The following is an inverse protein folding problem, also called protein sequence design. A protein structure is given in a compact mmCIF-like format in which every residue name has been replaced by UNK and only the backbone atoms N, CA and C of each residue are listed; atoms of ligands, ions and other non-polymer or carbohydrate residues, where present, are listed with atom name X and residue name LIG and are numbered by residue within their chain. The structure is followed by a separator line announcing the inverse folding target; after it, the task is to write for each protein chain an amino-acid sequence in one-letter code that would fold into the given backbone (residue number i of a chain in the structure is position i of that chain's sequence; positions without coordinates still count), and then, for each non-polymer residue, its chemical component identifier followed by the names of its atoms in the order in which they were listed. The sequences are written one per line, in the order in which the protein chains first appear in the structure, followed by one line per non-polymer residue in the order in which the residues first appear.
data_IF_804507420151
#
_entry.id   IF_804507420151
#
_cell.length_a   1.000
_cell.length_b   1.000
_cell.length_c   1.000
_cell.angle_alpha   90.00
_cell.angle_beta   90.00
_cell.angle_gamma   90.00
#
_symmetry.space_group_name_H-M   'P 1'
#
loop_
_entity.id
_entity.type
_entity.pdbx_description
1 polymer ?
#
# COMPACT_ATOMS: atom_id res chain seq x y z
N UNK A 1 -6.20 -10.71 -10.02
CA UNK A 1 -6.71 -9.48 -9.08
C UNK A 1 -6.26 -8.32 -10.54
N UNK A 2 -7.13 -6.95 -10.71
CA UNK A 2 -6.59 -5.99 -11.22
C UNK A 2 -6.78 -4.49 -10.72
N UNK A 3 -5.67 -3.52 -11.28
CA UNK A 3 -6.43 -2.39 -10.98
C UNK A 3 -6.77 -1.94 -11.77
N UNK A 4 -7.97 -1.07 -12.13
CA UNK A 4 -8.55 -0.76 -13.46
C UNK A 4 -8.66 1.21 -13.53
N UNK A 5 -8.43 1.77 -14.52
CA UNK A 5 -8.91 3.24 -14.56
C UNK A 5 -9.55 3.46 -15.82
N UNK A 6 -10.57 4.13 -15.68
CA UNK A 6 -11.56 4.14 -17.01
C UNK A 6 -11.50 6.49 -16.73
N UNK A 7 -11.92 6.69 -17.87
CA UNK A 7 -12.54 7.86 -17.89
C UNK A 7 -13.53 8.20 -17.46
N UNK A 8 -13.55 9.29 -16.12
CA UNK A 8 -15.25 9.56 -15.53
C UNK A 8 -15.73 10.02 -16.64
N UNK A 9 -17.06 9.48 -16.74
CA UNK A 9 -18.07 9.97 -17.60
C UNK A 9 -18.76 10.94 -17.25
N UNK A 10 -18.60 11.39 -16.27
CA UNK A 10 -19.06 12.86 -15.95
C UNK A 10 -18.54 14.04 -16.11
N UNK A 11 -18.87 14.92 -17.58
CA UNK A 11 -17.82 15.86 -18.25
C UNK A 11 -17.60 17.01 -17.67
N UNK A 12 -18.31 17.20 -16.31
CA UNK A 12 -17.91 18.56 -15.36
C UNK A 12 -17.45 17.86 -14.24
N UNK A 13 -17.01 16.82 -14.10
CA UNK A 13 -15.61 16.46 -12.80
C UNK A 13 -14.45 17.39 -13.29
N UNK A 14 -13.83 17.63 -11.99
CA UNK A 14 -12.45 18.20 -12.14
C UNK A 14 -11.81 16.88 -11.94
N UNK A 15 -12.18 16.08 -11.67
CA UNK A 15 -11.48 14.47 -11.57
C UNK A 15 -11.76 13.45 -12.76
N UNK A 16 -10.92 13.82 -13.77
CA UNK A 16 -11.02 13.02 -15.28
C UNK A 16 -11.04 11.48 -15.65
N UNK A 17 -10.93 10.88 -14.01
CA UNK A 17 -10.58 9.51 -14.09
C UNK A 17 -11.38 8.87 -12.84
N UNK A 18 -11.58 7.55 -12.92
CA UNK A 18 -12.06 6.43 -12.10
C UNK A 18 -11.17 5.74 -11.86
N UNK A 19 -10.43 5.52 -10.67
CA UNK A 19 -9.54 4.11 -10.35
C UNK A 19 -10.90 3.09 -9.18
N UNK A 20 -10.53 1.77 -9.87
CA UNK A 20 -11.33 0.90 -9.27
C UNK A 20 -9.69 0.06 -8.92
N UNK A 21 -10.46 -0.54 -7.39
CA UNK A 21 -9.07 -1.82 -6.93
C UNK A 21 -9.91 -2.94 -6.34
N UNK A 22 -9.40 -3.85 -6.55
CA UNK A 22 -10.00 -5.19 -5.89
C UNK A 22 -10.13 -5.47 -4.23
N UNK A 23 -10.52 -4.88 -3.65
CA UNK A 23 -10.33 -4.73 -2.38
C UNK A 23 -12.02 -4.37 -2.02
N UNK A 24 -13.01 -5.32 -0.97
CA UNK A 24 -14.18 -5.85 -1.09
C UNK A 24 -14.51 -6.10 -1.89
N UNK A 25 -15.50 -5.51 -2.12
CA UNK A 25 -17.08 -5.43 -3.79
C UNK A 25 -16.05 -4.89 -4.73
N UNK A 26 -15.52 -3.93 -4.30
CA UNK A 26 -14.28 -3.08 -5.64
C UNK A 26 -14.46 -1.99 -4.83
N UNK A 27 -13.66 -1.09 -4.57
CA UNK A 27 -13.60 -0.08 -4.12
C UNK A 27 -12.54 0.90 -5.08
N UNK A 28 -13.95 1.76 -5.88
CA UNK A 28 -13.92 3.20 -6.53
C UNK A 28 -13.66 4.16 -6.26
N UNK A 29 -13.04 5.04 -6.96
CA UNK A 29 -12.64 6.57 -7.00
C UNK A 29 -12.42 7.32 -7.83
N UNK A 30 -12.62 8.44 -7.48
CA UNK A 30 -12.46 10.08 -9.00
C UNK A 30 -10.83 10.05 -8.50
N UNK A 31 -10.42 10.48 -9.77
CA UNK A 31 -8.83 11.02 -9.35
C UNK A 31 -8.76 11.78 -10.68
N UNK A 32 -7.87 12.81 -10.25
CA UNK A 32 -7.06 13.51 -11.31
C UNK A 32 -6.32 13.04 -12.06
N UNK A 33 -5.57 11.88 -11.79
CA UNK A 33 -4.32 11.34 -13.03
C UNK A 33 -4.26 9.83 -13.15
N UNK A 34 -3.39 8.65 -13.89
CA UNK A 34 -3.48 7.38 -13.79
C UNK A 34 -2.50 6.93 -13.01
N UNK A 35 -1.58 7.45 -12.93
CA UNK A 35 -0.75 7.15 -11.75
C UNK A 35 -0.19 8.60 -10.44
N UNK A 36 -0.02 8.61 -9.65
CA UNK A 36 0.78 9.91 -8.69
C UNK A 36 2.75 9.73 -8.92
N UNK A 37 3.16 10.27 -10.31
CA UNK A 37 4.52 10.44 -10.53
C UNK A 37 4.92 11.10 -9.91
N UNK A 38 4.44 12.37 -9.92
CA UNK A 38 5.08 13.76 -8.76
C UNK A 38 4.52 14.17 -7.68
N UNK A 39 3.12 13.94 -7.90
CA UNK A 39 2.54 14.48 -6.57
C UNK A 39 1.64 13.08 -6.12
N UNK A 40 1.35 13.80 -4.77
CA UNK A 40 0.06 12.08 -4.36
C UNK A 40 -1.58 12.74 -4.70
N UNK A 41 -1.87 11.91 -5.54
CA UNK A 41 -3.48 12.57 -5.98
C UNK A 41 -4.31 12.85 -5.01
N UNK A 42 -5.21 13.22 -4.99
CA UNK A 42 -6.38 13.32 -4.28
C UNK A 42 -7.15 12.64 -4.83
N UNK A 43 -7.85 11.46 -4.40
CA UNK A 43 -9.08 10.69 -4.60
C UNK A 43 -10.13 10.68 -4.00
N UNK A 44 -11.24 10.97 -4.26
CA UNK A 44 -12.84 10.92 -3.81
C UNK A 44 -13.64 9.92 -4.10
N UNK A 45 -13.55 9.27 -2.77
CA UNK A 45 -14.24 7.70 -2.56
C UNK A 45 -15.74 8.11 -3.40
N UNK A 46 -16.51 7.02 -3.96
CA UNK A 46 -17.52 7.17 -4.81
C UNK A 46 -18.28 5.49 -4.68
N UNK A 47 -19.10 5.06 -4.55
CA UNK A 47 -19.97 4.11 -4.58
C UNK A 47 -19.01 2.88 -5.55
N UNK A 48 -19.23 2.17 -5.10
CA UNK A 48 -18.95 1.15 -6.14
C UNK A 48 -20.18 0.79 -7.68
N UNK A 49 -21.05 1.39 -7.47
CA UNK A 49 -21.92 1.27 -8.61
C UNK A 49 -21.92 2.65 -10.01
N UNK A 50 -21.04 3.47 -8.65
CA UNK A 50 -20.10 4.53 -10.22
C UNK A 50 -19.21 4.02 -11.28
N UNK A 51 -19.07 2.67 -11.21
CA UNK A 51 -18.59 2.36 -12.00
C UNK A 51 -18.86 1.93 -13.18
N UNK A 52 -18.96 2.27 -13.96
CA UNK A 52 -20.13 1.77 -15.61
C UNK A 52 -19.76 0.52 -15.96
N UNK A 53 -20.90 0.33 -16.58
CA UNK A 53 -21.46 -0.92 -17.12
C UNK A 53 -19.77 -1.50 -18.25
N UNK A 54 -19.71 -0.52 -19.26
CA UNK A 54 -19.10 -0.17 -20.17
C UNK A 54 -18.26 0.64 -20.07
N UNK A 55 -17.10 0.77 -19.17
CA UNK A 55 -16.28 1.70 -18.96
C UNK A 55 -15.13 1.90 -19.82
N UNK A 56 -14.86 3.07 -20.24
CA UNK A 56 -13.46 3.31 -20.97
C UNK A 56 -12.29 3.47 -20.23
N UNK A 57 -11.88 2.16 -20.92
CA UNK A 57 -10.83 1.82 -19.43
C UNK A 57 -9.11 2.55 -20.00
N UNK A 58 -8.53 3.20 -19.73
CA UNK A 58 -7.32 4.04 -19.92
C UNK A 58 -6.35 3.03 -19.62
N UNK A 59 -6.42 2.28 -18.25
CA UNK A 59 -5.18 1.27 -18.11
C UNK A 59 -5.69 0.44 -17.46
N UNK A 60 -5.05 -1.09 -17.59
CA UNK A 60 -5.48 -2.01 -16.81
C UNK A 60 -4.32 -2.50 -16.63
N UNK A 61 -4.12 -3.35 -15.15
CA UNK A 61 -2.28 -3.67 -14.58
C UNK A 61 -3.34 -4.66 -13.81
N UNK A 62 -2.45 -5.84 -13.42
CA UNK A 62 -2.70 -6.66 -12.84
C UNK A 62 -1.85 -6.55 -11.68
N UNK A 63 -2.61 -7.08 -10.48
CA UNK A 63 -1.39 -6.57 -9.02
C UNK A 63 -0.65 -8.02 -8.57
N UNK A 64 -0.06 -7.93 -8.09
CA UNK A 64 0.48 -9.46 -7.22
C UNK A 64 0.25 -8.58 -5.54
N UNK A 65 -0.44 -7.87 -5.09
CA UNK A 65 -0.77 -7.27 -3.51
C UNK A 65 -2.31 -6.52 -3.68
N UNK A 66 -3.48 -6.47 -2.91
CA UNK A 66 -3.75 -5.01 -2.76
C UNK A 66 -4.31 -5.63 -1.59
N UNK A 67 -4.05 -4.55 0.20
CA UNK A 67 -4.20 -5.15 1.59
C UNK A 67 -4.63 -3.80 1.85
N UNK A 68 -5.31 -3.61 2.63
CA UNK A 68 -5.54 -2.48 3.80
C UNK A 68 -5.16 -3.23 4.77
N UNK A 69 -4.08 -1.68 5.24
CA UNK A 69 -3.44 -2.00 6.36
C UNK A 69 -3.84 -0.61 7.52
N UNK A 70 -4.67 -0.86 7.93
CA UNK A 70 -5.11 0.16 9.51
C UNK A 70 -6.05 1.67 7.94
N UNK A 71 -5.43 2.51 8.45
CA UNK A 71 -5.86 3.95 7.03
C UNK A 71 -5.33 3.52 5.62
N UNK A 72 -4.33 3.15 5.22
CA UNK A 72 -3.93 2.89 4.08
C UNK A 72 -4.27 1.49 3.36
N UNK A 73 -4.34 1.44 1.98
CA UNK A 73 -4.44 0.03 1.21
C UNK A 73 -2.82 0.16 0.53
N UNK A 74 -1.99 -0.52 0.82
CA UNK A 74 -1.19 -0.70 0.06
C UNK A 74 -1.41 -1.46 -1.42
N UNK A 75 -0.94 -1.14 -2.67
CA UNK A 75 -1.07 -1.73 -3.87
C UNK A 75 0.42 -2.57 -4.26
N UNK A 76 0.32 -3.26 -4.91
CA UNK A 76 1.54 -3.84 -5.47
C UNK A 76 1.25 -4.36 -6.97
N UNK A 77 1.53 -3.45 -7.75
CA UNK A 77 1.44 -3.76 -9.66
C UNK A 77 2.23 -4.62 -9.74
N UNK A 78 2.34 -5.20 -11.21
CA UNK A 78 3.03 -6.35 -11.49
C UNK A 78 3.44 -5.81 -12.85
N UNK A 79 4.48 -4.95 -12.48
CA UNK A 79 5.10 -3.94 -13.62
C UNK A 79 6.54 -3.77 -13.23
N UNK A 80 7.53 -3.21 -14.37
CA UNK A 80 8.65 -3.07 -13.78
C UNK A 80 9.35 -1.80 -13.10
N UNK A 81 8.70 -1.20 -13.08
CA UNK A 81 8.68 0.36 -12.69
C UNK A 81 7.11 0.88 -12.69
N UNK A 82 7.23 1.82 -11.37
CA UNK A 82 6.16 2.26 -10.80
C UNK A 82 5.30 1.89 -10.17
N UNK A 83 5.34 0.29 -9.53
CA UNK A 83 5.25 -0.84 -8.82
C UNK A 83 4.02 -1.01 -7.52
N UNK A 84 4.63 0.03 -7.02
CA UNK A 84 4.01 0.34 -5.90
C UNK A 84 3.88 1.52 -5.62
N UNK A 85 2.38 1.65 -4.71
CA UNK A 85 1.86 2.72 -4.18
C UNK A 85 0.76 2.56 -3.13
N UNK A 86 -0.18 3.21 -2.13
CA UNK A 86 -0.57 3.29 -1.25
C UNK A 86 -1.80 4.28 -1.50
N UNK A 87 -3.26 4.42 -1.33
CA UNK A 87 -4.35 4.69 -1.17
C UNK A 87 -4.58 4.93 0.95
N UNK A 88 -4.23 6.24 0.89
CA UNK A 88 -4.54 7.00 2.54
C UNK A 88 -5.21 7.55 2.72
N UNK A 89 -6.26 6.87 3.69
CA UNK A 89 -7.52 7.66 4.19
C UNK A 89 -6.83 8.09 5.01
N UNK A 90 -7.23 9.85 5.44
CA UNK A 90 -6.74 10.95 6.41
C UNK A 90 -7.73 11.33 6.71
N UNK A 91 -7.80 12.07 8.06
CA UNK A 91 -8.34 13.68 7.60
C UNK A 91 -7.39 14.79 7.03
N UNK A 92 -8.37 15.93 6.82
CA UNK A 92 -7.39 17.00 5.71
C UNK A 92 -8.44 17.91 6.41
N UNK A 93 -8.06 19.25 7.04
CA UNK A 93 -8.83 20.54 7.55
C UNK A 93 -10.58 20.21 7.87
N UNK A 94 -9.90 19.01 8.87
CA UNK A 94 -11.42 18.51 9.41
C UNK A 94 -12.43 17.49 8.61
N UNK A 95 -11.85 17.46 7.61
CA UNK A 95 -12.88 16.41 6.61
C UNK A 95 -12.02 14.86 6.36
N UNK A 96 -12.63 14.01 6.05
CA UNK A 96 -12.15 12.66 5.43
C UNK A 96 -11.38 13.32 4.51
N UNK A 97 -10.80 12.81 3.81
CA UNK A 97 -9.87 12.60 2.71
C UNK A 97 -8.93 11.77 2.23
N UNK A 98 -8.64 11.06 0.88
CA UNK A 98 -7.96 9.83 0.45
C UNK A 98 -7.13 10.39 -0.31
N UNK A 99 -5.49 10.06 -0.51
CA UNK A 99 -4.46 10.23 -1.30
C UNK A 99 -3.72 9.15 -1.77
N UNK A 100 -3.85 8.85 -3.04
CA UNK A 100 -3.33 8.04 -3.58
C UNK A 100 -1.66 8.49 -3.90
N UNK A 101 -0.32 7.91 -3.24
CA UNK A 101 0.95 8.33 -2.73
C UNK A 101 1.38 7.29 -3.43
N UNK A 102 2.54 7.36 -4.64
CA UNK A 102 3.69 6.39 -4.71
C UNK A 102 5.03 6.91 -3.93
N UNK A 103 5.79 6.07 -3.40
CA UNK A 103 7.67 6.31 -2.57
C UNK A 103 7.79 7.50 -3.41
N UNK A 104 7.72 7.84 -4.12
CA UNK A 104 8.09 9.19 -5.38
C UNK A 104 7.73 10.21 -4.48
N UNK A 105 6.13 10.33 -4.07
CA UNK A 105 5.15 11.49 -3.83
C UNK A 105 4.72 11.00 -2.57
N UNK A 106 5.62 10.76 -1.71
CA UNK A 106 5.44 10.13 -0.42
C UNK A 106 6.39 11.53 0.02
N UNK A 107 5.22 12.40 0.44
CA UNK A 107 6.42 13.40 1.31
C UNK A 107 7.09 12.98 2.67
N UNK A 108 8.66 12.99 2.90
CA UNK A 108 9.30 12.56 3.74
C UNK A 108 8.80 13.87 4.75
N UNK A 109 7.70 13.37 5.92
CA UNK A 109 7.15 14.21 6.78
C UNK A 109 6.20 12.58 7.11
N UNK A 110 6.74 12.11 8.61
CA UNK A 110 5.72 12.19 9.36
C UNK A 110 6.59 12.91 11.06
N UNK A 111 5.91 14.14 10.79
CA UNK A 111 6.00 14.86 12.13
C UNK A 111 4.72 13.69 12.67
N UNK A 112 5.15 12.64 13.86
CA UNK A 112 4.07 12.00 14.69
C UNK A 112 4.26 10.17 14.49
N UNK A 113 4.83 9.75 13.61
CA UNK A 113 5.33 8.52 13.20
C UNK A 113 6.07 8.13 15.30
N UNK A 114 5.68 7.63 16.07
CA UNK A 114 6.02 6.78 16.57
C UNK A 114 5.95 5.13 15.93
N UNK A 115 7.18 4.86 15.37
CA UNK A 115 7.65 3.84 15.22
C UNK A 115 6.95 3.59 16.42
N UNK A 116 6.20 1.78 16.69
CA UNK A 116 6.14 0.97 16.76
C UNK A 116 7.30 0.48 17.76
N UNK A 117 7.43 0.88 19.07
CA UNK A 117 8.32 0.34 20.30
C UNK A 117 7.58 -1.08 21.20
N UNK A 118 6.54 -1.18 20.88
CA UNK A 118 5.71 -2.12 21.45
C UNK A 118 6.09 -3.40 20.97
N UNK A 119 6.77 -4.41 21.92
CA UNK A 119 7.24 -6.06 21.82
C UNK A 119 6.20 -6.87 20.21
N UNK A 120 6.66 -7.38 19.40
CA UNK A 120 6.07 -8.43 18.65
C UNK A 120 4.98 -8.90 18.88
N UNK A 121 3.80 -8.41 18.75
CA UNK A 121 2.46 -8.65 19.61
C UNK A 121 2.42 -10.23 19.91
N UNK A 122 3.10 -10.20 21.17
CA UNK A 122 2.97 -11.58 21.71
C UNK A 122 3.56 -12.75 20.94
N UNK A 123 4.89 -12.51 20.65
CA UNK A 123 5.38 -13.40 19.39
C UNK A 123 6.78 -13.39 20.78
N UNK A 124 6.82 -14.10 21.21
CA UNK A 124 8.12 -14.62 21.50
C UNK A 124 9.22 -14.68 20.52
N UNK A 125 10.34 -13.99 20.76
CA UNK A 125 11.76 -14.49 20.21
C UNK A 125 11.24 -14.13 18.90
N UNK A 126 10.90 -13.35 17.65
CA UNK A 126 10.83 -12.95 16.66
C UNK A 126 12.41 -12.28 15.77
N UNK A 127 12.88 -13.78 15.25
CA UNK A 127 13.73 -13.58 14.50
C UNK A 127 13.97 -13.15 12.97
N UNK A 128 14.26 -12.44 12.58
CA UNK A 128 14.72 -11.20 11.71
C UNK A 128 15.99 -11.99 10.97
N UNK A 129 15.87 -12.54 9.47
CA UNK A 129 16.33 -13.56 8.40
C UNK A 129 17.57 -11.82 7.68
N UNK A 130 18.76 -11.68 8.02
CA UNK A 130 18.92 -11.23 6.98
C UNK A 130 19.66 -11.56 5.76
N UNK A 131 19.65 -11.87 4.68
CA UNK A 131 19.97 -12.44 3.65
C UNK A 131 21.94 -12.30 3.88
N UNK A 132 22.71 -13.39 3.07
CA UNK A 132 24.31 -13.38 4.03
C UNK A 132 24.80 -12.71 2.69
N UNK A 133 24.41 -11.86 1.22
CA UNK A 133 24.84 -11.36 0.10
C UNK A 133 24.39 -9.82 0.62
N UNK A 134 23.85 -9.44 1.72
CA UNK A 134 23.38 -8.05 2.44
C UNK A 134 24.86 -7.91 2.87
N UNK A 135 25.31 -6.79 2.57
CA UNK A 135 26.81 -6.14 2.84
C UNK A 135 26.32 -5.23 4.27
N UNK A 136 25.02 -4.63 4.71
CA UNK A 136 25.03 -4.07 5.60
C UNK A 136 23.60 -4.06 6.05
N UNK A 137 23.33 -5.39 6.81
CA UNK A 137 22.27 -5.42 7.45
C UNK A 137 21.98 -4.80 8.55
N UNK A 138 20.51 -4.19 8.03
CA UNK A 138 20.01 -3.02 9.51
C UNK A 138 19.86 -4.03 10.78
N UNK A 139 20.39 -3.93 11.90
CA UNK A 139 20.49 -3.74 13.21
C UNK A 139 19.22 -4.35 13.97
N UNK A 140 18.18 -3.86 13.94
CA UNK A 140 17.31 -3.97 14.78
C UNK A 140 17.13 -3.45 15.93
N UNK A 141 17.79 -2.63 16.46
CA UNK A 141 18.54 -2.25 18.00
C UNK A 141 17.37 -2.10 18.67
N UNK A 142 16.51 -1.27 18.55
CA UNK A 142 15.50 -0.71 19.18
C UNK A 142 14.40 -1.44 19.07
N UNK A 143 13.82 -2.45 18.49
CA UNK A 143 13.19 -3.31 17.71
C UNK A 143 12.71 -4.85 19.20
N UNK A 144 13.82 -5.58 19.84
CA UNK A 144 13.94 -6.03 20.86
C UNK A 144 13.35 -7.40 19.48
N UNK A 145 14.46 -7.58 18.80
CA UNK A 145 14.34 -9.19 17.23
C UNK A 145 15.64 -9.11 17.58
N UNK A 146 15.68 -10.57 17.30
CA UNK A 146 16.93 -11.07 17.12
C UNK A 146 17.21 -11.44 15.53
N UNK A 147 18.60 -11.23 14.81
CA UNK A 147 19.35 -11.12 13.50
C UNK A 147 20.06 -11.69 13.37
N UNK A 148 19.55 -12.82 12.27
CA UNK A 148 20.32 -14.09 12.12
C UNK A 148 20.99 -13.92 10.31
N UNK A 149 21.90 -14.10 10.15
CA UNK A 149 22.34 -14.38 8.62
C UNK A 149 22.01 -15.48 8.63
N UNK A 150 20.71 -15.48 6.61
CA UNK A 150 21.20 -17.16 6.40
C UNK A 150 21.24 -16.40 4.83
N UNK A 151 21.25 -17.55 3.64
CA UNK A 151 21.08 -17.50 2.37
C UNK A 151 19.74 -17.72 2.39
N UNK A 152 18.63 -16.30 1.40
CA UNK A 152 17.48 -16.62 1.33
C UNK A 152 17.12 -16.99 0.18
N UNK A 153 15.92 -17.57 -0.66
CA UNK A 153 15.82 -17.89 -1.46
C UNK A 153 15.34 -16.55 -2.65
N UNK A 154 15.11 -15.34 -1.55
CA UNK A 154 14.94 -14.29 -2.78
C UNK A 154 14.54 -12.98 -1.52
N UNK A 155 14.79 -12.03 -2.22
CA UNK A 155 15.11 -10.29 -1.01
C UNK A 155 15.93 -10.33 0.33
N UNK A 156 16.07 -8.95 1.02
CA UNK A 156 17.06 -8.98 1.91
C UNK A 156 17.01 -9.21 2.76
N UNK A 157 15.94 -9.36 3.58
CA UNK A 157 15.72 -10.11 4.77
C UNK A 157 13.75 -10.90 4.82
N UNK A 158 14.16 -11.78 5.71
CA UNK A 158 12.85 -12.93 6.35
C UNK A 158 12.81 -12.56 7.43
N UNK A 159 11.33 -13.31 7.73
CA UNK A 159 10.67 -13.40 9.55
C UNK A 159 10.43 -14.94 9.40
N UNK A 160 10.83 -15.55 10.85
CA UNK A 160 11.04 -16.57 11.57
C UNK A 160 10.34 -16.62 12.43
N UNK A 161 9.03 -16.71 12.60
CA UNK A 161 8.56 -16.86 14.19
C UNK A 161 7.16 -18.04 14.25
N UNK A 162 7.36 -18.75 15.33
CA UNK A 162 6.35 -20.31 16.06
C UNK A 162 5.15 -18.75 15.97
N UNK A 163 4.01 -19.55 15.31
CA UNK A 163 2.96 -19.34 15.47
C UNK A 163 2.01 -20.34 16.54
N UNK A 164 2.00 -19.63 17.99
CA UNK A 164 1.59 -20.06 18.82
C UNK A 164 0.28 -20.46 18.82
N UNK A 165 -0.31 -21.30 18.35
CA UNK A 165 -1.64 -21.91 18.37
C UNK A 165 -2.61 -21.58 19.49
N UNK A 166 -3.50 -20.15 19.49
CA UNK A 166 -4.60 -20.09 20.96
C UNK A 166 -5.92 -20.71 19.69
N UNK A 167 -6.82 -22.11 20.74
CA UNK A 167 -7.82 -21.82 20.11
C UNK A 167 -8.69 -21.34 21.25
N UNK A 168 -9.26 -19.99 20.66
CA UNK A 168 -10.69 -19.91 20.95
C UNK A 168 -11.67 -19.92 20.12
#
# INVERSE_FOLDING_TARGET
MELLIAVNPDPDSRLPYLLRIPLAAGMVFRTSGTWPRTTALYCYPVPADEWPDDPDIVVRVRLRSCVRRGAAIDLVLDRGRENRSQLVFTTARGRDAVFWQSPRTRKQARPGIRTPTARAAGIPDLQIIADSHEQYPYRFAAQQAAVVRRALSCGDYGLVYQRGWSPR
#
